data_IF_416560894657
#
_entry.id   IF_416560894657
#
_cell.length_a   1.000
_cell.length_b   1.000
_cell.length_c   1.000
_cell.angle_alpha   90.00
_cell.angle_beta   90.00
_cell.angle_gamma   90.00
#
_symmetry.space_group_name_H-M   'P 1'
#
loop_
_entity.id
_entity.type
_entity.pdbx_description
1 polymer ?
#
# COMPACT_ATOMS: atom_id res chain seq x y z
N UNK A 1 3.68 -1.76 3.15
CA UNK A 1 3.54 -2.31 4.43
C UNK A 1 2.73 -0.91 5.22
N UNK A 2 0.73 -1.70 5.50
CA UNK A 2 -0.22 -0.85 5.72
C UNK A 2 0.27 -0.06 6.98
N UNK A 3 0.31 1.26 6.71
CA UNK A 3 1.03 2.27 7.70
C UNK A 3 0.15 2.19 9.17
N UNK A 4 -1.31 1.24 8.82
CA UNK A 4 -2.04 0.73 10.02
C UNK A 4 -1.17 -0.34 10.78
N UNK A 5 -0.82 -1.00 10.64
CA UNK A 5 -0.10 -2.10 10.80
C UNK A 5 1.05 -1.93 11.70
N UNK A 6 1.40 -1.32 11.01
CA UNK A 6 2.93 -0.61 11.50
C UNK A 6 3.03 -0.09 12.80
N UNK A 7 1.96 1.11 12.52
CA UNK A 7 1.75 1.75 13.45
C UNK A 7 1.36 1.14 14.91
N UNK A 8 0.21 0.52 14.76
CA UNK A 8 -0.37 -0.04 15.59
C UNK A 8 0.80 -1.38 16.44
N UNK A 9 1.44 -1.68 15.55
CA UNK A 9 2.68 -2.35 15.98
C UNK A 9 3.69 -1.48 16.77
N UNK A 10 4.02 -0.23 16.21
CA UNK A 10 4.75 0.42 17.04
C UNK A 10 4.64 1.08 18.35
N UNK A 11 2.66 1.49 18.54
CA UNK A 11 2.88 2.16 19.44
C UNK A 11 2.58 1.08 20.45
N UNK A 12 2.64 -0.31 20.43
CA UNK A 12 2.65 -1.24 22.04
C UNK A 12 4.06 -1.28 22.35
N UNK A 13 4.61 -1.53 23.60
CA UNK A 13 5.69 -1.62 24.12
C UNK A 13 5.76 -3.07 24.31
N UNK A 14 7.11 -3.62 23.84
CA UNK A 14 7.36 -5.21 23.62
C UNK A 14 8.97 -4.89 24.37
N UNK A 15 8.63 -5.78 25.37
CA UNK A 15 9.59 -6.10 26.48
C UNK A 15 10.78 -7.54 26.11
N UNK A 16 9.75 -8.19 25.16
CA UNK A 16 10.87 -9.71 25.01
C UNK A 16 10.37 -9.63 23.30
N UNK A 17 11.41 -10.52 22.75
CA UNK A 17 10.60 -11.22 21.38
C UNK A 17 9.43 -12.01 21.25
N UNK A 18 9.03 -12.58 22.24
CA UNK A 18 7.87 -13.23 22.02
C UNK A 18 6.83 -12.27 22.35
N UNK A 19 6.87 -11.21 23.55
CA UNK A 19 5.69 -10.11 23.37
C UNK A 19 5.59 -9.66 21.84
N UNK A 20 6.77 -9.38 21.23
CA UNK A 20 6.71 -8.64 19.91
C UNK A 20 6.33 -9.47 19.01
N UNK A 21 6.67 -11.05 18.65
CA UNK A 21 5.78 -11.78 17.44
C UNK A 21 4.40 -12.10 18.15
N UNK A 22 3.37 -12.00 19.00
CA UNK A 22 2.46 -12.51 19.58
C UNK A 22 1.65 -10.86 18.83
N UNK A 23 1.88 -10.47 19.16
CA UNK A 23 1.37 -8.59 18.97
C UNK A 23 1.53 -8.27 17.65
N UNK A 24 2.68 -9.18 16.56
CA UNK A 24 2.72 -8.48 15.11
C UNK A 24 1.49 -9.65 14.92
N UNK A 25 1.47 -10.83 15.46
CA UNK A 25 0.35 -11.66 14.75
C UNK A 25 -1.42 -11.02 14.90
N UNK A 26 -1.31 -10.45 16.64
CA UNK A 26 -2.32 -10.09 16.59
C UNK A 26 -3.01 -8.58 15.55
N UNK A 27 -1.98 -7.66 15.34
CA UNK A 27 -2.14 -6.36 14.70
C UNK A 27 -2.51 -6.75 13.26
N UNK A 28 -1.91 -8.14 12.98
CA UNK A 28 -2.16 -8.81 11.45
C UNK A 28 -3.79 -9.06 11.13
N UNK A 29 -4.07 -9.80 12.16
CA UNK A 29 -5.57 -10.82 12.42
C UNK A 29 -6.43 -9.33 12.76
N UNK A 30 -6.03 -8.59 13.54
CA UNK A 30 -7.08 -7.09 13.74
C UNK A 30 -7.31 -5.96 12.52
N UNK A 31 -6.25 -6.12 11.55
CA UNK A 31 -6.69 -5.41 10.27
C UNK A 31 -7.54 -5.49 9.44
N UNK A 32 -8.51 -3.96 9.42
CA UNK A 32 -9.44 -4.11 8.95
C UNK A 32 -9.28 -4.31 7.65
N UNK A 33 -10.07 -4.66 6.79
CA UNK A 33 -10.25 -5.38 5.35
C UNK A 33 -10.00 -4.11 3.88
N UNK A 34 -10.74 -3.12 4.60
CA UNK A 34 -10.56 -2.12 3.62
C UNK A 34 -9.46 -1.52 3.53
N UNK A 35 -8.52 -1.44 4.95
CA UNK A 35 -6.90 -1.21 4.60
C UNK A 35 -6.39 -2.51 4.09
N UNK A 36 -6.33 -3.75 3.94
CA UNK A 36 -5.73 -4.31 3.03
C UNK A 36 -6.28 -4.43 1.71
N UNK A 37 -7.24 -4.02 1.33
CA UNK A 37 -7.85 -3.76 0.03
C UNK A 37 -7.44 -2.28 -0.36
N UNK A 38 -7.19 -1.58 0.48
CA UNK A 38 -6.21 -0.05 -0.16
C UNK A 38 -4.97 -0.72 -0.76
N UNK A 39 -4.27 -1.29 0.01
CA UNK A 39 -2.73 -1.57 -0.15
C UNK A 39 -2.78 -2.40 -1.16
N UNK A 40 -3.81 -2.84 -1.30
CA UNK A 40 -3.28 -4.22 -2.85
C UNK A 40 -4.08 -2.95 -3.66
N UNK A 41 -4.52 -2.58 -4.06
CA UNK A 41 -5.46 -1.31 -4.80
C UNK A 41 -4.03 -0.65 -5.57
N UNK A 42 -3.81 0.10 -4.22
CA UNK A 42 -2.23 0.75 -4.56
C UNK A 42 -0.92 0.25 -5.32
N UNK A 43 -0.41 -1.28 -4.68
CA UNK A 43 0.44 -1.59 -5.35
C UNK A 43 -0.03 -2.25 -7.17
N UNK A 44 -1.55 -2.19 -7.23
CA UNK A 44 -1.99 -3.13 -8.55
C UNK A 44 -1.85 -1.44 -9.45
N UNK A 45 -2.10 -0.39 -8.72
CA UNK A 45 -1.38 0.88 -9.69
C UNK A 45 -0.02 1.08 -9.91
N UNK A 46 0.52 0.59 -8.98
CA UNK A 46 2.10 0.96 -9.37
C UNK A 46 2.51 -0.05 -9.98
N UNK A 47 1.98 -1.53 -10.25
CA UNK A 47 2.52 -2.57 -11.08
C UNK A 47 1.90 -2.55 -12.67
N UNK A 48 1.00 -1.72 -12.39
CA UNK A 48 0.30 -1.03 -13.57
C UNK A 48 1.29 -0.36 -14.09
N UNK A 49 1.63 0.80 -13.84
CA UNK A 49 2.40 1.88 -14.57
C UNK A 49 3.95 1.10 -14.88
N UNK A 50 4.56 0.54 -13.86
CA UNK A 50 5.42 -0.24 -14.02
C UNK A 50 5.16 -1.10 -15.63
N UNK A 51 4.42 -1.73 -15.96
CA UNK A 51 4.06 -2.30 -16.47
C UNK A 51 3.78 -1.30 -18.00
N UNK A 52 3.53 -0.03 -17.93
CA UNK A 52 3.59 0.61 -18.99
C UNK A 52 4.96 1.24 -19.34
N UNK A 53 6.25 1.10 -18.50
CA UNK A 53 7.16 1.76 -18.59
C UNK A 53 7.40 2.68 -17.53
N UNK A 54 6.90 3.29 -16.97
CA UNK A 54 6.85 4.63 -16.20
C UNK A 54 7.90 3.77 -14.86
N UNK A 55 8.27 4.78 -14.43
CA UNK A 55 9.01 4.60 -13.23
C UNK A 55 9.50 5.93 -12.49
N UNK A 56 9.88 5.63 -11.04
CA UNK A 56 10.15 6.40 -10.10
C UNK A 56 8.54 7.65 -10.02
N UNK A 57 8.96 8.82 -10.00
CA UNK A 57 8.13 9.88 -9.43
C UNK A 57 6.95 9.72 -10.76
N UNK A 58 6.75 9.30 -12.07
CA UNK A 58 6.29 9.20 -13.35
C UNK A 58 5.13 8.32 -12.79
N UNK A 59 5.42 7.08 -12.21
CA UNK A 59 4.92 5.96 -11.42
C UNK A 59 3.89 6.68 -10.21
N UNK A 60 4.61 7.51 -9.42
CA UNK A 60 3.86 7.96 -8.44
C UNK A 60 2.56 9.05 -8.85
N UNK A 61 3.29 10.16 -9.67
CA UNK A 61 2.04 10.89 -9.82
C UNK A 61 1.24 10.00 -10.74
N UNK A 62 1.42 9.21 -11.68
CA UNK A 62 0.18 8.57 -12.46
C UNK A 62 -0.73 7.86 -11.25
N UNK A 63 0.14 6.49 -10.46
CA UNK A 63 -1.04 6.68 -9.34
C UNK A 63 -2.06 7.62 -8.53
N UNK A 64 -1.30 8.61 -8.02
CA UNK A 64 -2.02 9.53 -7.51
C UNK A 64 -2.88 10.37 -8.24
N UNK A 65 -2.70 10.66 -9.76
CA UNK A 65 -3.51 11.14 -10.63
C UNK A 65 -4.96 10.35 -10.99
N UNK A 66 -4.94 9.27 -10.77
CA UNK A 66 -5.71 8.38 -10.84
C UNK A 66 -6.81 7.63 -9.99
N UNK A 67 -7.78 8.83 -10.30
CA UNK A 67 -9.37 8.07 -8.98
C UNK A 67 -10.23 7.30 -9.58
N UNK A 68 -9.83 6.48 -10.52
CA UNK A 68 -10.87 5.46 -10.62
C UNK A 68 -10.43 3.81 -10.53
N UNK A 69 -11.21 3.15 -10.85
CA UNK A 69 -11.20 1.50 -10.70
C UNK A 69 -10.40 1.16 -11.55
N UNK A 70 -9.65 1.68 -13.02
CA UNK A 70 -9.38 1.10 -14.10
C UNK A 70 -7.62 1.07 -14.22
N UNK A 71 -7.19 0.37 -14.80
CA UNK A 71 -5.48 0.50 -14.98
C UNK A 71 -5.18 2.01 -15.74
N UNK A 72 -3.99 2.54 -15.14
CA UNK A 72 -3.60 3.51 -15.88
C UNK A 72 -4.72 4.19 -17.27
N UNK A 73 -5.55 5.09 -17.35
CA UNK A 73 -5.27 5.23 -18.93
C UNK A 73 -4.29 5.65 -19.95
N UNK A 74 -4.48 5.30 -20.78
CA UNK A 74 -3.37 5.80 -21.63
C UNK A 74 -3.48 7.75 -22.22
N UNK A 75 -4.38 8.30 -21.96
CA UNK A 75 -4.68 9.58 -21.53
C UNK A 75 -4.37 9.95 -20.96
N UNK A 76 -3.88 9.64 -19.59
CA UNK A 76 -3.33 9.78 -18.32
C UNK A 76 -1.73 9.91 -18.51
N UNK A 77 -1.25 8.33 -19.18
CA UNK A 77 0.31 8.46 -19.65
C UNK A 77 0.47 9.35 -20.64
N UNK A 78 -0.18 10.20 -21.22
CA UNK A 78 0.22 11.01 -22.34
C UNK A 78 0.31 12.20 -21.99
N UNK A 79 0.27 12.89 -20.78
CA UNK A 79 0.38 13.74 -19.99
C UNK A 79 1.42 13.85 -19.02
N UNK A 80 2.17 12.89 -19.09
CA UNK A 80 3.39 13.29 -17.80
C UNK A 80 4.45 13.17 -18.81
#
# INVERSE_FOLDING_TARGET
MPSWFKYCYRDEQKSTFAAAKKVAFEWLDACPTDVIRRFINCAWGFMSTYRCGLTGRAAEWAVKKQRGHRAVSERAMRQL
#
